data_IF_762179134812
#
_entry.id   IF_762179134812
#
_cell.length_a   1.000
_cell.length_b   1.000
_cell.length_c   1.000
_cell.angle_alpha   90.00
_cell.angle_beta   90.00
_cell.angle_gamma   90.00
#
_symmetry.space_group_name_H-M   'P 1'
#
loop_
_entity.id
_entity.type
_entity.pdbx_description
1 polymer ?
#
# COMPACT_ATOMS: atom_id res chain seq x y z
N UNK A 1 -19.09 5.34 -38.01
CA UNK A 1 -18.33 5.14 -38.99
C UNK A 1 -17.70 3.61 -39.01
N UNK A 2 -18.39 2.81 -39.88
CA UNK A 2 -17.35 1.44 -40.15
C UNK A 2 -15.88 1.46 -40.50
N UNK A 3 -14.97 1.42 -39.31
CA UNK A 3 -13.89 1.55 -39.67
C UNK A 3 -12.94 -0.46 -39.82
N UNK A 4 -13.36 -0.79 -41.38
CA UNK A 4 -12.93 -2.17 -41.88
C UNK A 4 -11.13 -1.57 -42.67
N UNK A 5 -10.49 -2.64 -41.55
CA UNK A 5 -8.72 -2.55 -41.73
C UNK A 5 -8.97 -3.92 -42.70
N UNK A 6 -8.78 -3.36 -44.14
CA UNK A 6 -8.33 -4.89 -45.22
C UNK A 6 -7.11 -4.77 -45.61
N UNK A 7 -6.50 -5.59 -45.14
CA UNK A 7 -5.54 -6.58 -45.32
C UNK A 7 -4.51 -7.36 -44.77
N UNK A 8 -4.77 -8.40 -44.36
CA UNK A 8 -3.86 -9.76 -44.14
C UNK A 8 -5.07 -10.66 -43.11
N UNK A 9 -4.48 -11.96 -43.60
CA UNK A 9 -5.27 -12.81 -42.73
C UNK A 9 -5.67 -12.50 -41.40
N UNK A 10 -6.66 -12.05 -40.80
CA UNK A 10 -6.32 -11.62 -39.07
C UNK A 10 -7.60 -11.67 -39.29
N UNK A 11 -8.28 -12.11 -37.64
CA UNK A 11 -9.91 -12.06 -37.35
C UNK A 11 -10.21 -10.93 -37.69
N UNK A 12 -11.59 -10.59 -38.27
CA UNK A 12 -12.26 -9.26 -38.42
C UNK A 12 -12.77 -9.67 -37.16
N UNK A 13 -12.61 -8.62 -36.38
CA UNK A 13 -13.42 -8.87 -34.89
C UNK A 13 -14.56 -7.35 -35.40
N UNK A 14 -15.60 -7.79 -35.25
CA UNK A 14 -16.54 -6.86 -35.43
C UNK A 14 -16.68 -6.07 -34.18
N UNK A 15 -16.33 -4.97 -34.62
CA UNK A 15 -16.46 -3.94 -33.27
C UNK A 15 -17.36 -2.72 -33.32
N UNK A 16 -17.70 -2.19 -32.71
CA UNK A 16 -19.06 -0.85 -32.54
C UNK A 16 -17.66 -0.14 -31.63
N UNK A 17 -17.48 1.34 -31.83
CA UNK A 17 -17.11 2.23 -31.26
C UNK A 17 -17.34 3.96 -31.34
N UNK A 18 -17.65 4.52 -30.87
CA UNK A 18 -17.51 6.40 -30.74
C UNK A 18 -16.78 6.63 -29.91
N UNK A 19 -17.04 8.21 -30.07
CA UNK A 19 -16.07 9.55 -29.25
C UNK A 19 -17.22 9.77 -27.86
N UNK A 20 -16.93 9.77 -26.80
CA UNK A 20 -17.61 10.24 -25.99
C UNK A 20 -16.83 11.41 -25.52
N UNK A 21 -17.84 13.09 -25.93
CA UNK A 21 -17.03 14.38 -25.30
C UNK A 21 -18.03 15.28 -24.71
N UNK A 22 -17.43 15.77 -23.67
CA UNK A 22 -18.01 16.64 -23.14
C UNK A 22 -17.32 17.94 -22.95
N UNK A 23 -17.86 18.97 -22.41
CA UNK A 23 -17.00 20.28 -21.69
C UNK A 23 -17.29 20.36 -20.15
N UNK A 24 -17.93 19.84 -19.73
CA UNK A 24 -18.08 20.08 -17.93
C UNK A 24 -17.44 18.76 -17.09
N UNK A 25 -16.74 19.49 -16.19
CA UNK A 25 -15.79 18.07 -15.40
C UNK A 25 -17.14 16.96 -14.87
N UNK A 26 -16.53 15.80 -14.27
CA UNK A 26 -16.96 14.81 -13.58
C UNK A 26 -17.10 15.07 -11.85
N UNK A 27 -18.30 15.16 -11.75
CA UNK A 27 -18.45 15.33 -10.04
C UNK A 27 -17.40 13.71 -9.39
N UNK A 28 -16.36 14.22 -8.32
CA UNK A 28 -15.75 13.29 -7.96
C UNK A 28 -16.86 12.01 -7.59
N UNK A 29 -16.94 12.04 -6.62
CA UNK A 29 -17.79 11.11 -5.70
C UNK A 29 -18.93 10.21 -6.36
N UNK A 30 -19.21 11.09 -7.68
CA UNK A 30 -19.82 9.85 -8.84
C UNK A 30 -18.77 9.24 -9.66
N UNK A 31 -18.17 9.93 -9.70
CA UNK A 31 -16.99 9.43 -10.79
C UNK A 31 -16.21 8.02 -9.93
N UNK A 32 -16.13 8.50 -8.97
CA UNK A 32 -15.61 7.22 -8.30
C UNK A 32 -16.66 5.78 -8.02
N UNK A 33 -17.90 6.24 -7.72
CA UNK A 33 -18.62 5.27 -7.30
C UNK A 33 -18.81 4.23 -8.95
N UNK A 34 -18.69 5.06 -9.52
CA UNK A 34 -18.98 4.43 -11.03
C UNK A 34 -17.65 3.43 -10.90
N UNK A 35 -16.59 3.88 -11.28
CA UNK A 35 -15.34 3.38 -11.10
C UNK A 35 -15.04 2.03 -10.25
N UNK A 36 -15.71 1.96 -9.00
CA UNK A 36 -15.86 0.89 -7.99
C UNK A 36 -17.04 -0.16 -8.44
N UNK A 37 -18.18 0.36 -9.00
CA UNK A 37 -18.69 -0.95 -10.24
C UNK A 37 -18.26 -1.28 -10.83
N UNK A 38 -17.72 -0.69 -11.95
CA UNK A 38 -16.76 -1.28 -12.91
C UNK A 38 -15.94 -2.31 -12.87
N UNK A 39 -14.96 -2.03 -11.58
CA UNK A 39 -13.96 -2.78 -11.00
C UNK A 39 -14.24 -4.13 -10.39
N UNK A 40 -15.73 -3.80 -9.61
CA UNK A 40 -16.22 -5.19 -8.38
C UNK A 40 -16.87 -5.59 -9.84
N UNK A 41 -17.68 -5.00 -10.96
CA UNK A 41 -18.66 -6.09 -11.66
C UNK A 41 -17.54 -7.04 -12.73
N UNK A 42 -16.55 -6.40 -12.68
CA UNK A 42 -15.05 -6.98 -13.62
C UNK A 42 -14.88 -8.78 -12.85
N UNK A 43 -15.61 -8.79 -11.66
CA UNK A 43 -14.97 -10.02 -11.05
C UNK A 43 -16.50 -11.15 -11.03
N UNK A 44 -17.49 -10.52 -10.91
CA UNK A 44 -18.56 -11.41 -10.58
C UNK A 44 -19.93 -11.47 -11.67
N UNK A 45 -20.24 -10.21 -12.44
CA UNK A 45 -21.54 -10.14 -13.01
C UNK A 45 -21.09 -9.74 -14.81
N UNK A 46 -22.54 -10.77 -15.39
CA UNK A 46 -22.41 -10.25 -16.97
C UNK A 46 -23.53 -9.51 -17.57
N UNK A 47 -24.28 -8.98 -16.39
CA UNK A 47 -25.40 -8.27 -16.97
C UNK A 47 -24.76 -6.54 -16.27
N UNK A 48 -24.73 -5.62 -17.98
CA UNK A 48 -24.95 -3.82 -17.19
C UNK A 48 -24.21 -3.47 -18.76
N UNK A 49 -24.56 -2.07 -18.58
CA UNK A 49 -24.51 -1.42 -20.21
C UNK A 49 -22.85 -1.93 -20.77
N UNK A 50 -22.10 -1.66 -19.43
CA UNK A 50 -20.32 -1.47 -19.62
C UNK A 50 -19.72 -3.05 -20.00
N UNK A 51 -20.73 -4.31 -19.71
CA UNK A 51 -20.73 -5.39 -20.49
C UNK A 51 -20.15 -6.20 -21.50
N UNK A 52 -20.63 -5.07 -22.90
CA UNK A 52 -19.97 -4.86 -23.83
C UNK A 52 -18.63 -4.54 -24.43
N UNK A 53 -18.65 -3.76 -23.59
CA UNK A 53 -17.33 -2.11 -23.50
C UNK A 53 -16.17 -3.17 -23.24
N UNK A 54 -15.53 -3.58 -24.44
CA UNK A 54 -14.26 -4.25 -24.67
C UNK A 54 -13.02 -3.47 -24.02
N UNK A 55 -12.81 -1.96 -24.75
CA UNK A 55 -11.46 -1.31 -24.10
C UNK A 55 -12.28 0.39 -24.18
N UNK A 56 -11.84 0.96 -23.29
CA UNK A 56 -11.94 2.97 -23.52
C UNK A 56 -10.68 3.05 -23.10
N UNK A 57 -10.35 4.64 -23.46
CA UNK A 57 -9.15 5.73 -23.80
C UNK A 57 -9.10 7.09 -24.13
N UNK A 58 -8.99 7.57 -23.39
CA UNK A 58 -8.73 9.40 -23.28
C UNK A 58 -8.57 10.20 -22.77
N UNK A 59 -9.09 11.51 -22.12
CA UNK A 59 -8.72 12.03 -21.60
C UNK A 59 -9.97 12.79 -20.76
N UNK A 60 -9.89 12.71 -19.27
CA UNK A 60 -11.45 13.03 -18.29
C UNK A 60 -10.73 14.52 -17.61
N UNK A 61 -11.55 14.85 -17.28
CA UNK A 61 -11.78 16.27 -16.53
C UNK A 61 -12.74 16.17 -14.99
N UNK A 62 -11.76 16.43 -13.77
CA UNK A 62 -12.25 15.72 -12.38
C UNK A 62 -12.39 17.41 -12.11
N UNK A 63 -13.48 17.20 -11.17
CA UNK A 63 -14.07 18.71 -10.01
C UNK A 63 -12.73 19.51 -9.58
N UNK A 64 -11.78 18.41 -8.69
CA UNK A 64 -11.30 18.84 -7.65
C UNK A 64 -9.61 19.42 -8.30
N UNK A 65 -9.38 18.62 -9.35
CA UNK A 65 -8.29 18.95 -10.07
C UNK A 65 -8.67 19.59 -11.34
N UNK A 66 -8.73 21.24 -10.99
CA UNK A 66 -8.94 21.80 -12.13
C UNK A 66 -7.73 22.38 -13.11
N UNK A 67 -6.42 21.65 -12.28
CA UNK A 67 -5.20 22.46 -12.90
C UNK A 67 -4.73 20.79 -13.86
N UNK A 68 -5.10 20.03 -13.86
CA UNK A 68 -4.72 18.79 -14.69
C UNK A 68 -5.52 18.20 -15.13
N UNK A 69 -5.26 17.29 -16.28
CA UNK A 69 -5.72 16.49 -16.95
C UNK A 69 -5.73 15.35 -15.65
N UNK A 70 -6.64 13.81 -16.70
CA UNK A 70 -6.92 12.48 -16.23
C UNK A 70 -6.79 12.09 -17.42
N UNK A 71 -5.82 11.07 -17.26
CA UNK A 71 -5.68 9.99 -18.48
C UNK A 71 -6.47 8.57 -17.99
N UNK A 72 -7.65 8.74 -19.16
CA UNK A 72 -8.63 7.03 -18.84
C UNK A 72 -7.81 5.99 -19.71
N UNK A 73 -7.67 4.75 -19.35
CA UNK A 73 -7.22 3.28 -19.60
C UNK A 73 -7.81 2.46 -19.32
N UNK A 74 -9.09 1.64 -19.58
CA UNK A 74 -9.82 0.46 -20.10
C UNK A 74 -9.22 -0.64 -20.99
N UNK A 75 -8.96 -1.57 -20.57
CA UNK A 75 -8.66 -3.00 -21.15
C UNK A 75 -9.26 -3.92 -20.31
N UNK A 76 -10.12 -4.94 -20.94
CA UNK A 76 -10.25 -5.82 -20.18
C UNK A 76 -11.15 -5.57 -18.96
N UNK A 77 -10.70 -6.22 -17.90
CA UNK A 77 -10.65 -6.22 -16.74
C UNK A 77 -10.25 -4.94 -15.83
N UNK A 78 -9.06 -5.14 -16.87
CA UNK A 78 -8.09 -3.53 -15.58
C UNK A 78 -8.85 -2.32 -16.07
N UNK A 79 -9.32 -1.30 -15.30
CA UNK A 79 -9.70 0.28 -15.23
C UNK A 79 -8.83 1.09 -14.35
N UNK A 80 -8.35 1.84 -15.16
CA UNK A 80 -7.05 3.02 -14.94
C UNK A 80 -7.84 4.34 -15.14
N UNK A 81 -7.84 5.63 -14.39
CA UNK A 81 -7.69 7.07 -14.79
C UNK A 81 -6.41 7.18 -13.77
N UNK A 82 -5.67 8.35 -14.48
CA UNK A 82 -4.24 8.87 -13.55
C UNK A 82 -4.95 10.02 -14.04
N UNK A 83 -3.69 10.59 -12.89
CA UNK A 83 -3.53 12.06 -13.10
C UNK A 83 -2.85 12.43 -14.34
N UNK A 84 -2.84 13.62 -14.85
CA UNK A 84 -1.94 13.56 -16.35
C UNK A 84 -1.39 14.39 -16.06
N UNK A 85 -0.95 15.61 -17.63
CA UNK A 85 -0.04 17.00 -17.49
C UNK A 85 -1.48 17.76 -17.50
N UNK A 86 -0.38 19.20 -16.96
CA UNK A 86 -1.57 20.02 -16.62
C UNK A 86 -2.16 20.32 -17.45
N UNK A 87 -3.69 20.98 -17.87
CA UNK A 87 -4.50 20.97 -18.94
C UNK A 87 -3.81 22.21 -19.79
N UNK A 88 -2.89 23.13 -19.45
CA UNK A 88 -2.35 23.95 -20.67
C UNK A 88 -1.25 23.35 -21.62
N UNK A 89 -0.75 22.37 -21.11
CA UNK A 89 0.65 21.56 -21.71
C UNK A 89 -0.67 20.58 -22.36
N UNK A 90 -1.35 19.93 -22.26
CA UNK A 90 -2.59 19.02 -22.84
C UNK A 90 -2.78 19.66 -24.60
N UNK A 91 -3.74 20.82 -24.21
CA UNK A 91 -4.21 21.61 -25.22
C UNK A 91 -2.75 22.20 -26.54
N UNK A 92 -1.97 22.63 -25.54
CA UNK A 92 -0.52 22.34 -26.75
C UNK A 92 -0.39 20.87 -27.51
N UNK A 93 0.03 20.38 -27.38
CA UNK A 93 0.33 18.88 -27.89
C UNK A 93 -0.81 18.37 -28.66
N UNK A 94 -2.08 18.18 -28.64
CA UNK A 94 -3.12 17.96 -29.88
C UNK A 94 -3.55 18.94 -30.86
N UNK A 95 -3.51 20.15 -30.42
CA UNK A 95 -3.92 21.30 -31.32
C UNK A 95 -2.66 22.26 -31.71
N UNK A 96 -1.82 21.22 -32.98
CA UNK A 96 -0.79 21.96 -33.70
C UNK A 96 -1.13 23.55 -33.32
N UNK A 97 -0.22 24.49 -33.10
CA UNK A 97 -0.12 25.87 -32.77
C UNK A 97 -1.63 26.95 -32.97
N UNK A 98 -1.24 27.54 -32.07
CA UNK A 98 -1.65 29.09 -32.05
C UNK A 98 -3.24 29.59 -31.47
N UNK A 99 -3.37 29.63 -30.04
CA UNK A 99 -4.46 30.72 -29.79
C UNK A 99 -4.46 30.54 -28.38
N UNK A 100 -3.44 32.40 -27.89
CA UNK A 100 -4.00 32.80 -26.19
C UNK A 100 -5.88 33.21 -26.56
N UNK A 101 -6.13 32.27 -25.79
CA UNK A 101 -7.60 32.67 -24.68
C UNK A 101 -8.17 31.74 -23.64
N UNK A 102 -7.76 32.57 -22.51
CA UNK A 102 -8.84 32.44 -21.56
C UNK A 102 -9.82 31.69 -21.32
N UNK A 103 -9.10 30.48 -19.95
CA UNK A 103 -10.62 29.60 -19.39
C UNK A 103 -11.70 29.37 -19.92
N UNK A 104 -12.01 28.58 -20.92
CA UNK A 104 -13.01 27.85 -21.32
C UNK A 104 -12.94 26.98 -22.77
N UNK A 105 -11.50 26.14 -23.05
CA UNK A 105 -11.85 25.01 -24.17
C UNK A 105 -11.47 23.85 -23.62
N UNK A 106 -11.41 23.54 -22.45
CA UNK A 106 -11.66 22.07 -22.15
C UNK A 106 -12.63 21.19 -22.33
N UNK A 107 -12.10 20.30 -22.65
CA UNK A 107 -13.04 19.19 -23.26
C UNK A 107 -12.37 17.42 -22.60
N UNK A 108 -13.23 16.89 -22.11
CA UNK A 108 -12.55 15.33 -21.93
C UNK A 108 -13.28 14.64 -23.52
N UNK A 109 -12.53 13.57 -23.68
CA UNK A 109 -12.79 12.91 -24.90
C UNK A 109 -12.34 11.40 -24.43
N UNK A 110 -13.23 10.46 -24.75
CA UNK A 110 -13.18 8.98 -24.21
C UNK A 110 -13.80 8.50 -25.69
N UNK A 111 -12.65 7.70 -26.08
CA UNK A 111 -12.82 6.74 -27.04
C UNK A 111 -13.22 5.44 -26.83
N UNK A 112 -14.34 4.82 -26.89
CA UNK A 112 -14.79 3.79 -26.57
C UNK A 112 -14.88 2.37 -27.66
N UNK A 113 -15.09 1.72 -27.49
CA UNK A 113 -14.52 0.17 -28.20
C UNK A 113 -15.18 -1.03 -27.58
N UNK A 114 -16.19 -1.78 -28.10
CA UNK A 114 -17.03 -2.73 -27.75
C UNK A 114 -17.53 -3.84 -28.64
N UNK A 115 -18.08 -4.76 -27.82
CA UNK A 115 -18.57 -5.66 -29.19
C UNK A 115 -19.65 -5.18 -30.10
N UNK A 116 -19.95 -6.00 -31.04
CA UNK A 116 -21.44 -5.47 -31.90
C UNK A 116 -22.91 -5.27 -30.85
N UNK A 117 -23.30 -4.45 -31.08
CA UNK A 117 -24.88 -4.02 -30.41
C UNK A 117 -24.12 -3.66 -29.21
N UNK A 118 -23.51 -2.74 -28.56
CA UNK A 118 -22.95 -2.41 -27.94
C UNK A 118 -23.51 -0.95 -27.26
N UNK A 119 -24.53 -1.37 -26.18
CA UNK A 119 -25.50 -0.63 -25.68
C UNK A 119 -24.72 1.20 -25.49
N UNK A 120 -24.45 1.87 -26.69
CA UNK A 120 -23.95 3.27 -26.83
C UNK A 120 -24.23 4.47 -25.90
N UNK A 121 -25.33 4.80 -25.83
CA UNK A 121 -26.50 5.35 -25.35
C UNK A 121 -26.27 5.15 -23.65
N UNK A 122 -26.41 3.95 -23.37
CA UNK A 122 -26.65 3.84 -21.75
C UNK A 122 -25.12 3.83 -21.24
N UNK A 123 -23.93 3.46 -22.20
CA UNK A 123 -22.43 3.85 -21.49
C UNK A 123 -23.03 5.34 -21.23
N UNK A 124 -22.92 6.09 -22.52
CA UNK A 124 -23.15 7.80 -22.34
C UNK A 124 -24.56 7.94 -21.31
N UNK A 125 -25.27 7.63 -21.16
CA UNK A 125 -25.93 8.15 -20.07
C UNK A 125 -25.40 7.92 -18.61
N UNK A 126 -24.48 6.53 -18.11
CA UNK A 126 -23.70 6.40 -16.99
C UNK A 126 -22.65 7.31 -17.11
N UNK A 127 -22.27 7.81 -17.90
CA UNK A 127 -21.15 8.87 -18.04
C UNK A 127 -21.08 10.40 -17.34
N UNK A 128 -22.61 10.59 -18.56
CA UNK A 128 -23.37 11.97 -18.08
C UNK A 128 -23.90 12.20 -16.44
N UNK A 129 -24.11 11.02 -16.27
CA UNK A 129 -24.76 10.88 -14.61
C UNK A 129 -23.77 11.19 -13.64
N UNK A 130 -22.38 11.13 -14.22
CA UNK A 130 -21.35 11.66 -13.53
C UNK A 130 -20.78 13.09 -13.48
N UNK A 131 -21.30 13.62 -14.31
CA UNK A 131 -20.59 14.93 -14.69
C UNK A 131 -21.60 15.87 -13.59
N UNK A 132 -20.87 17.53 -13.11
CA UNK A 132 -20.92 18.53 -12.13
C UNK A 132 -22.55 19.24 -13.00
N UNK A 133 -23.50 19.49 -12.25
CA UNK A 133 -24.01 20.27 -12.19
C UNK A 133 -23.80 21.65 -12.50
N UNK A 134 -24.29 22.60 -13.18
CA UNK A 134 -23.71 24.03 -13.33
C UNK A 134 -23.91 24.97 -11.87
N UNK A 135 -24.57 24.46 -11.24
CA UNK A 135 -24.97 24.66 -9.63
C UNK A 135 -23.13 24.73 -8.85
N UNK A 136 -23.04 23.15 -9.35
CA UNK A 136 -21.80 22.62 -8.20
C UNK A 136 -20.21 22.91 -9.39
N UNK A 137 -20.25 23.80 -10.24
CA UNK A 137 -19.28 24.02 -11.32
C UNK A 137 -19.26 25.53 -10.49
N UNK A 138 -19.95 26.41 -10.11
CA UNK A 138 -20.03 27.83 -9.62
C UNK A 138 -19.63 27.76 -8.63
N UNK A 139 -19.82 27.09 -7.58
CA UNK A 139 -19.26 27.26 -6.43
C UNK A 139 -17.78 27.06 -5.83
N UNK A 140 -16.97 28.13 -5.51
CA UNK A 140 -15.64 28.00 -5.54
C UNK A 140 -15.29 26.80 -4.84
N UNK A 141 -14.14 26.16 -5.32
CA UNK A 141 -13.42 24.77 -4.56
C UNK A 141 -13.49 25.58 -2.85
N UNK A 142 -14.21 25.36 -1.50
CA UNK A 142 -14.13 25.58 -0.50
C UNK A 142 -12.13 25.26 -0.03
N UNK A 143 -11.47 26.63 0.12
CA UNK A 143 -10.00 26.55 0.59
C UNK A 143 -9.82 25.57 2.32
N UNK A 144 -9.30 24.65 2.83
CA UNK A 144 -9.60 23.63 3.64
C UNK A 144 -9.11 25.33 4.56
N UNK A 145 -10.12 25.31 5.62
CA UNK A 145 -9.96 26.36 6.80
C UNK A 145 -9.16 24.89 7.58
N UNK A 146 -8.00 25.50 8.00
CA UNK A 146 -7.01 24.89 9.04
C UNK A 146 -7.71 25.56 10.41
N UNK A 147 -8.31 24.20 11.22
CA UNK A 147 -9.36 24.56 11.97
C UNK A 147 -9.58 23.13 12.77
N UNK A 148 -8.78 22.71 13.89
CA UNK A 148 -8.81 21.66 15.05
C UNK A 148 -10.49 21.07 14.94
N UNK A 149 -10.90 20.13 14.79
CA UNK A 149 -12.05 19.16 16.23
C UNK A 149 -12.15 17.54 15.01
N UNK A 150 -11.85 16.86 16.08
CA UNK A 150 -11.99 15.16 15.97
C UNK A 150 -13.23 14.83 14.95
N UNK A 151 -13.14 15.28 14.34
CA UNK A 151 -14.07 13.43 13.34
C UNK A 151 -13.04 13.60 11.81
N UNK A 152 -12.17 13.71 11.45
CA UNK A 152 -11.65 13.25 10.54
C UNK A 152 -12.62 12.76 9.38
N UNK A 153 -13.42 12.93 8.47
CA UNK A 153 -13.91 12.55 7.51
C UNK A 153 -12.57 12.97 6.46
N UNK A 154 -12.76 11.95 5.51
CA UNK A 154 -11.72 11.66 4.83
C UNK A 154 -11.50 12.53 3.85
N UNK A 155 -10.70 13.44 3.64
CA UNK A 155 -10.59 15.22 3.10
C UNK A 155 -10.08 14.59 1.88
N UNK A 156 -10.21 12.88 0.99
CA UNK A 156 -8.72 12.87 0.54
C UNK A 156 -9.74 11.74 -0.40
N UNK A 157 -10.60 11.18 -0.69
CA UNK A 157 -11.52 10.09 -0.70
C UNK A 157 -11.34 9.94 -2.36
N UNK A 158 -10.81 11.08 -3.38
CA UNK A 158 -10.67 10.75 -4.50
C UNK A 158 -9.40 10.93 -5.05
N UNK A 159 -8.81 11.78 -4.11
CA UNK A 159 -7.28 11.72 -4.40
C UNK A 159 -6.79 9.93 -4.36
N UNK A 160 -7.24 9.62 -3.02
CA UNK A 160 -7.14 8.38 -2.92
C UNK A 160 -7.27 7.53 -3.91
N UNK A 161 -8.78 7.59 -4.43
CA UNK A 161 -9.39 6.23 -5.02
C UNK A 161 -8.14 6.16 -6.32
N UNK A 162 -7.58 7.43 -7.46
CA UNK A 162 -6.94 7.16 -8.03
C UNK A 162 -5.50 6.80 -7.53
N UNK A 163 -5.10 7.01 -6.68
CA UNK A 163 -3.50 6.55 -6.24
C UNK A 163 -3.75 5.81 -5.29
N UNK A 164 -5.00 4.77 -5.07
CA UNK A 164 -4.82 3.62 -4.37
C UNK A 164 -4.52 1.96 -4.89
N UNK A 165 -4.63 2.15 -6.11
CA UNK A 165 -3.77 0.54 -6.54
C UNK A 165 -2.71 0.50 -7.30
N UNK A 166 -2.23 1.94 -7.95
CA UNK A 166 -0.52 1.88 -9.02
C UNK A 166 -0.03 2.58 -9.01
N UNK A 167 0.71 3.40 -7.47
CA UNK A 167 1.85 4.06 -8.49
C UNK A 167 3.07 3.36 -9.12
N UNK A 168 2.85 4.12 -10.29
CA UNK A 168 3.31 2.88 -11.59
C UNK A 168 5.40 3.29 -10.87
N UNK A 169 6.10 2.53 -11.24
CA UNK A 169 7.61 2.58 -11.79
C UNK A 169 7.81 3.61 -11.69
N UNK A 170 7.79 4.21 -12.90
CA UNK A 170 8.28 6.22 -13.02
C UNK A 170 7.73 7.15 -12.02
N UNK A 171 6.43 6.78 -11.26
CA UNK A 171 6.39 7.69 -10.23
C UNK A 171 7.45 7.35 -9.22
N UNK A 172 7.79 6.66 -8.88
CA UNK A 172 8.73 6.20 -7.32
C UNK A 172 10.15 6.60 -7.88
N UNK A 173 10.38 6.33 -9.34
CA UNK A 173 11.71 7.14 -10.39
C UNK A 173 11.86 8.46 -9.99
N UNK A 174 10.65 9.05 -10.20
CA UNK A 174 10.39 10.72 -10.14
C UNK A 174 11.05 11.26 -8.76
N UNK A 175 10.07 10.44 -7.65
CA UNK A 175 10.35 10.90 -6.67
C UNK A 175 11.66 10.98 -6.02
N UNK A 176 12.62 9.72 -6.49
CA UNK A 176 13.63 9.20 -6.21
C UNK A 176 14.74 10.51 -6.61
N UNK A 177 14.31 11.09 -7.56
CA UNK A 177 15.39 12.33 -7.63
C UNK A 177 15.41 13.69 -7.14
N UNK A 178 14.04 13.92 -5.82
CA UNK A 178 13.70 14.75 -4.96
C UNK A 178 14.88 14.78 -4.33
N UNK A 179 15.18 15.88 -3.76
CA UNK A 179 16.33 16.56 -2.56
C UNK A 179 15.90 16.67 -1.40
N UNK A 180 14.61 16.78 -1.01
CA UNK A 180 14.00 17.28 0.40
C UNK A 180 13.64 15.61 0.75
N UNK A 181 14.07 15.66 1.70
CA UNK A 181 14.19 14.25 2.55
C UNK A 181 12.63 14.17 3.60
N UNK A 182 12.27 15.50 3.94
CA UNK A 182 10.80 15.56 4.09
C UNK A 182 9.74 14.98 3.41
N UNK A 183 9.74 15.48 2.28
CA UNK A 183 9.12 15.36 0.78
C UNK A 183 9.18 13.57 0.30
N UNK A 184 10.17 13.19 0.17
CA UNK A 184 10.42 12.05 0.30
C UNK A 184 10.02 10.78 1.22
N UNK A 185 9.95 10.94 2.53
CA UNK A 185 9.18 10.86 3.67
C UNK A 185 7.79 10.70 3.36
N UNK A 186 6.83 11.82 3.41
CA UNK A 186 5.51 11.84 3.28
C UNK A 186 4.90 10.83 2.48
N UNK A 187 5.57 11.15 0.83
CA UNK A 187 5.65 9.91 -0.14
C UNK A 187 5.70 8.83 0.45
N UNK A 188 6.76 8.27 1.17
CA UNK A 188 6.50 6.98 1.59
C UNK A 188 6.01 6.73 2.61
N UNK A 189 5.42 7.37 3.55
CA UNK A 189 4.50 7.46 4.34
C UNK A 189 3.07 6.90 3.47
N UNK A 190 2.29 8.12 2.58
CA UNK A 190 1.50 7.49 1.65
C UNK A 190 1.36 6.03 0.97
N UNK A 191 2.93 5.26 0.39
CA UNK A 191 2.68 4.09 0.02
C UNK A 191 2.89 3.45 1.39
N UNK A 192 3.38 3.34 2.45
CA UNK A 192 3.39 2.77 3.72
C UNK A 192 1.56 1.98 4.02
N UNK A 193 0.97 3.16 3.89
CA UNK A 193 -0.69 3.24 4.06
C UNK A 193 -1.40 2.23 3.29
N UNK A 194 -0.89 2.03 1.69
CA UNK A 194 -1.27 1.76 0.92
C UNK A 194 -1.12 -0.02 0.58
N UNK A 195 0.14 -0.33 1.51
CA UNK A 195 0.52 -1.33 1.72
C UNK A 195 1.83 -1.47 0.83
N UNK A 196 2.27 -0.87 -0.39
CA UNK A 196 3.18 -1.17 -1.31
C UNK A 196 4.84 0.01 -0.21
N UNK A 197 5.15 -1.68 0.18
CA UNK A 197 6.38 -1.57 1.23
C UNK A 197 7.47 -1.36 0.22
N UNK A 198 7.76 -2.51 -0.58
CA UNK A 198 8.84 -1.70 -1.47
C UNK A 198 9.34 -0.83 -2.17
N UNK A 199 8.21 -0.20 -2.55
CA UNK A 199 8.30 0.96 -3.04
C UNK A 199 8.74 2.33 -1.74
N UNK A 200 7.86 2.39 -0.65
CA UNK A 200 7.83 3.11 0.48
C UNK A 200 9.39 3.09 1.01
N UNK A 201 10.07 1.95 0.57
CA UNK A 201 11.63 1.30 1.41
C UNK A 201 12.77 2.08 0.80
N UNK A 202 12.12 2.51 -0.87
CA UNK A 202 12.87 2.92 -1.71
C UNK A 202 13.02 4.01 -1.23
N UNK A 203 11.91 5.25 -0.94
CA UNK A 203 11.78 6.43 -0.80
C UNK A 203 12.61 6.85 0.33
N UNK A 204 12.04 6.20 1.20
CA UNK A 204 12.53 6.09 2.89
C UNK A 204 14.16 5.80 3.04
N UNK A 205 14.88 4.65 2.29
CA UNK A 205 16.48 4.62 2.12
C UNK A 205 16.94 5.72 1.99
N UNK A 206 16.31 6.47 0.60
CA UNK A 206 16.61 7.72 -0.03
C UNK A 206 16.78 8.81 1.36
N UNK A 207 15.64 9.18 1.74
CA UNK A 207 15.44 9.87 2.68
C UNK A 207 16.56 9.96 3.85
N UNK A 208 16.93 8.69 4.35
CA UNK A 208 17.88 8.19 5.33
C UNK A 208 19.23 8.63 4.56
N UNK A 209 19.76 8.34 3.09
CA UNK A 209 20.84 9.12 2.61
C UNK A 209 20.90 10.07 2.80
N UNK A 210 19.88 10.95 2.54
CA UNK A 210 20.14 12.56 2.71
C UNK A 210 20.59 13.40 4.05
N UNK A 211 20.03 12.66 4.86
CA UNK A 211 19.49 12.56 6.45
C UNK A 211 19.96 11.48 7.39
N UNK A 212 21.18 10.37 7.61
CA UNK A 212 21.45 9.39 7.85
C UNK A 212 21.39 10.00 9.55
N UNK A 213 21.60 10.99 9.86
CA UNK A 213 20.96 11.31 11.65
C UNK A 213 19.83 11.79 12.31
N UNK A 214 19.38 11.60 11.01
CA UNK A 214 17.30 11.76 11.94
C UNK A 214 17.04 10.71 12.23
N UNK A 215 16.25 10.76 13.65
CA UNK A 215 15.87 9.55 13.77
C UNK A 215 14.34 8.96 13.45
N UNK A 216 13.59 10.63 13.11
CA UNK A 216 12.06 10.00 12.43
C UNK A 216 11.97 9.07 11.26
N UNK A 217 13.23 9.38 10.25
CA UNK A 217 13.34 8.97 9.04
C UNK A 217 13.74 7.11 9.33
N UNK A 218 14.56 7.15 10.01
CA UNK A 218 15.15 6.30 10.37
C UNK A 218 13.90 4.94 11.33
N UNK A 219 13.03 6.22 11.77
CA UNK A 219 11.94 5.07 12.73
C UNK A 219 10.84 5.04 11.31
N UNK A 220 10.79 5.67 10.71
CA UNK A 220 9.65 5.28 9.56
C UNK A 220 9.97 4.29 8.50
N UNK A 221 11.36 4.37 8.26
CA UNK A 221 11.90 2.97 7.73
C UNK A 221 11.48 1.66 8.23
N UNK A 222 11.99 1.68 9.56
CA UNK A 222 12.11 0.60 10.81
C UNK A 222 10.74 0.24 10.74
N UNK A 223 9.27 1.20 10.46
CA UNK A 223 7.98 1.02 11.10
C UNK A 223 7.76 -0.15 9.50
N UNK A 224 8.13 -0.04 8.83
CA UNK A 224 7.81 -0.47 7.28
C UNK A 224 8.67 -1.79 6.89
N UNK A 225 10.08 -1.72 7.67
CA UNK A 225 10.65 -3.35 7.94
C UNK A 225 9.81 -4.19 8.92
N UNK A 226 9.29 -3.65 9.58
CA UNK A 226 8.33 -4.42 11.03
C UNK A 226 6.96 -4.85 10.26
N UNK A 227 6.70 -4.21 9.37
CA UNK A 227 5.40 -4.64 8.76
C UNK A 227 5.46 -5.49 7.56
N UNK A 228 6.58 -4.94 7.13
CA UNK A 228 7.01 -6.16 5.80
C UNK A 228 7.78 -7.38 6.38
N UNK A 229 7.33 -7.67 7.62
CA UNK A 229 8.33 -9.09 8.00
C UNK A 229 10.24 -9.20 7.98
N UNK A 230 10.49 -7.78 8.03
CA UNK A 230 11.95 -7.79 7.60
C UNK A 230 12.66 -7.38 8.80
N UNK A 231 12.66 -8.37 10.03
CA UNK A 231 12.72 -8.01 11.02
C UNK A 231 14.26 -7.61 11.37
N UNK A 232 15.04 -8.58 11.19
CA UNK A 232 16.67 -8.20 11.14
C UNK A 232 16.79 -6.61 10.79
N UNK A 233 16.27 -6.76 9.91
CA UNK A 233 16.51 -4.77 9.00
C UNK A 233 16.12 -3.69 10.19
N UNK A 234 15.18 -4.11 10.74
CA UNK A 234 14.21 -3.37 11.46
C UNK A 234 15.22 -3.14 13.07
N UNK A 235 15.88 -4.67 13.50
CA UNK A 235 16.53 -4.77 14.53
C UNK A 235 17.52 -3.56 14.17
N UNK A 236 18.22 -3.27 12.89
CA UNK A 236 19.56 -2.45 12.48
C UNK A 236 19.25 -1.58 12.86
N UNK A 237 18.30 -0.93 12.28
CA UNK A 237 17.01 0.63 12.36
C UNK A 237 17.09 1.02 13.68
N UNK A 238 16.57 0.11 14.97
CA UNK A 238 15.90 0.48 15.71
C UNK A 238 17.24 0.61 16.88
N UNK A 239 18.81 0.22 16.82
CA UNK A 239 20.16 0.13 17.22
C UNK A 239 20.77 1.24 16.41
N UNK A 240 20.19 2.04 15.62
CA UNK A 240 20.71 3.14 15.15
C UNK A 240 20.23 4.12 16.06
N UNK A 241 18.71 4.15 16.08
CA UNK A 241 18.05 5.45 16.68
C UNK A 241 18.73 5.12 18.20
N UNK A 242 18.77 4.15 19.31
CA UNK A 242 19.24 4.14 20.25
C UNK A 242 20.57 4.51 20.34
N UNK A 243 21.77 4.82 19.14
CA UNK A 243 22.76 5.54 18.93
C UNK A 243 22.72 7.07 18.69
N UNK A 244 21.71 7.35 18.01
CA UNK A 244 21.22 8.38 18.23
C UNK A 244 21.08 9.23 19.18
N UNK A 245 19.65 8.41 20.17
CA UNK A 245 19.12 9.26 21.24
C UNK A 245 19.16 7.76 22.35
N UNK A 246 20.50 8.09 23.33
CA UNK A 246 20.71 7.42 24.30
C UNK A 246 19.87 7.51 25.55
N UNK A 247 19.34 8.76 25.50
CA UNK A 247 18.81 9.35 26.57
C UNK A 247 17.51 8.84 26.79
N UNK A 248 16.58 8.36 25.25
CA UNK A 248 15.60 7.87 24.85
C UNK A 248 15.36 6.53 25.26
N UNK A 249 14.68 6.11 26.17
CA UNK A 249 13.87 4.66 27.10
C UNK A 249 13.42 4.40 25.94
N UNK A 250 12.04 5.19 25.35
CA UNK A 250 11.35 4.66 24.17
C UNK A 250 12.03 4.09 23.06
N UNK A 251 13.39 4.18 22.69
CA UNK A 251 13.73 3.88 21.84
C UNK A 251 14.13 2.32 22.10
N UNK A 252 15.08 2.10 23.57
CA UNK A 252 15.33 1.45 24.27
C UNK A 252 14.18 0.23 24.09
N UNK A 253 13.10 0.12 24.66
CA UNK A 253 12.21 -0.26 24.61
C UNK A 253 11.27 -0.98 23.22
N UNK A 254 11.68 0.14 22.18
CA UNK A 254 11.26 -0.35 20.68
C UNK A 254 12.22 -1.68 20.11
N UNK A 255 13.40 -1.07 19.91
CA UNK A 255 14.40 -2.24 19.84
C UNK A 255 14.58 -3.35 20.63
N UNK A 256 14.65 -3.86 21.97
CA UNK A 256 14.21 -4.57 23.00
C UNK A 256 12.65 -5.44 22.39
N UNK A 257 11.79 -5.14 22.33
CA UNK A 257 10.88 -5.67 21.84
C UNK A 257 10.62 -6.19 20.07
N UNK A 258 11.78 -5.34 18.97
CA UNK A 258 11.86 -5.99 17.82
C UNK A 258 13.05 -7.40 17.99
N UNK A 259 13.45 -6.85 18.71
CA UNK A 259 14.90 -8.33 18.78
C UNK A 259 14.46 -9.32 19.73
N UNK A 260 13.41 -9.04 21.09
CA UNK A 260 12.83 -10.26 21.34
C UNK A 260 12.23 -10.79 19.87
N UNK A 261 11.14 -10.61 19.25
CA UNK A 261 10.87 -11.13 18.01
C UNK A 261 11.88 -11.93 17.21
N UNK A 262 12.98 -11.45 17.15
CA UNK A 262 13.95 -12.26 16.26
C UNK A 262 14.29 -13.49 16.90
N UNK A 263 13.98 -13.41 18.53
CA UNK A 263 14.80 -14.35 19.00
C UNK A 263 15.68 -14.15 20.02
N UNK A 264 16.78 -12.76 19.91
CA UNK A 264 17.57 -12.77 20.32
C UNK A 264 17.68 -12.00 21.78
N UNK A 265 17.34 -13.57 23.05
CA UNK A 265 17.10 -13.05 24.18
C UNK A 265 18.48 -11.87 24.95
N UNK A 266 19.65 -12.62 24.30
CA UNK A 266 20.75 -11.93 25.09
C UNK A 266 20.79 -10.45 24.77
N UNK A 267 20.42 -10.12 23.49
CA UNK A 267 21.07 -8.56 23.05
C UNK A 267 19.34 -7.66 23.49
N UNK A 268 18.41 -8.80 23.72
CA UNK A 268 17.29 -8.23 24.51
C UNK A 268 17.13 -7.28 26.03
N UNK A 269 18.23 -8.34 26.49
CA UNK A 269 18.55 -8.40 27.94
C UNK A 269 18.92 -6.73 28.37
N UNK A 270 20.52 -7.00 26.98
CA UNK A 270 21.40 -6.02 27.28
C UNK A 270 20.34 -4.51 27.15
N UNK A 271 19.98 -4.35 25.82
CA UNK A 271 18.69 -3.23 26.22
C UNK A 271 18.12 -2.70 27.20
N UNK A 272 17.33 -3.47 27.81
CA UNK A 272 16.45 -3.09 29.24
C UNK A 272 17.38 -2.88 30.02
N UNK A 273 18.70 -3.56 29.89
CA UNK A 273 18.96 -3.73 31.21
C UNK A 273 20.37 -1.63 31.08
N UNK A 274 20.45 -1.72 29.83
CA UNK A 274 20.56 -0.12 29.09
C UNK A 274 19.75 1.32 29.63
N UNK A 275 18.25 0.48 29.20
CA UNK A 275 17.31 1.43 29.41
C UNK A 275 16.95 1.91 30.67
N UNK A 276 17.32 0.62 31.52
CA UNK A 276 17.26 0.81 33.42
C UNK A 276 17.79 1.48 34.09
N UNK A 277 19.74 1.50 33.36
CA UNK A 277 20.23 2.55 33.47
C UNK A 277 19.80 3.77 33.20
N UNK A 278 19.40 4.28 31.97
CA UNK A 278 19.26 5.33 31.37
C UNK A 278 17.90 6.46 31.79
N UNK A 279 17.14 5.25 32.94
CA UNK A 279 15.70 5.98 33.27
C UNK A 279 16.14 6.05 34.76
N UNK A 280 17.29 6.54 35.08
CA UNK A 280 17.88 6.45 36.68
C UNK A 280 16.75 6.74 37.69
N UNK A 281 15.94 5.62 38.16
CA UNK A 281 15.54 5.43 39.34
C UNK A 281 13.72 5.92 38.99
N UNK A 282 13.42 6.41 38.27
CA UNK A 282 12.17 6.11 37.77
C UNK A 282 11.73 4.94 37.36
N UNK A 283 10.98 4.23 38.27
CA UNK A 283 10.37 2.60 37.90
C UNK A 283 9.27 3.26 37.00
N UNK A 284 9.93 2.57 35.66
CA UNK A 284 9.27 2.91 33.96
C UNK A 284 8.63 1.34 34.13
N UNK A 285 7.29 1.45 34.64
CA UNK A 285 6.11 0.22 34.65
C UNK A 285 6.58 -0.97 32.98
N UNK A 286 6.92 0.35 31.81
CA UNK A 286 7.08 -0.30 30.32
C UNK A 286 8.45 -0.91 30.15
N UNK A 287 9.51 -0.78 31.31
CA UNK A 287 10.65 -1.52 31.58
C UNK A 287 10.43 -2.33 31.89
N UNK A 288 9.79 -2.63 33.35
CA UNK A 288 9.55 -3.97 34.57
C UNK A 288 8.51 -5.22 33.12
N UNK A 289 7.64 -4.67 32.74
CA UNK A 289 6.33 -5.17 31.42
C UNK A 289 7.39 -5.85 30.80
N UNK A 290 8.44 -5.25 29.68
CA UNK A 290 9.25 -5.50 28.88
C UNK A 290 9.70 -6.63 29.56
N UNK A 291 10.79 -6.74 30.96
CA UNK A 291 11.70 -8.30 31.33
C UNK A 291 10.50 -9.14 31.72
N UNK A 292 9.32 -8.90 32.45
CA UNK A 292 8.31 -10.25 32.40
C UNK A 292 8.31 -10.82 30.38
N UNK A 293 8.11 -9.82 29.75
CA UNK A 293 7.67 -10.47 28.64
C UNK A 293 8.87 -11.72 27.96
N UNK A 294 10.46 -10.98 28.42
CA UNK A 294 11.72 -11.04 28.34
C UNK A 294 11.56 -12.67 29.22
N UNK A 295 11.36 -12.56 30.26
CA UNK A 295 11.51 -14.06 31.31
C UNK A 295 10.46 -15.13 30.80
N UNK A 296 9.56 -14.71 30.31
CA UNK A 296 8.13 -15.13 29.72
C UNK A 296 8.87 -16.41 28.63
N UNK A 297 9.78 -15.50 27.27
CA UNK A 297 10.52 -16.23 26.33
C UNK A 297 11.09 -17.08 26.73
N UNK A 298 12.29 -16.36 27.81
CA UNK A 298 13.16 -17.61 28.19
C UNK A 298 12.62 -18.62 28.62
N UNK A 299 11.83 -18.83 30.27
CA UNK A 299 11.28 -19.76 30.17
C UNK A 299 10.63 -20.92 29.00
N UNK A 300 9.61 -20.00 28.06
CA UNK A 300 8.87 -20.78 27.45
C UNK A 300 10.45 -21.40 26.26
N UNK A 301 11.25 -21.24 25.93
CA UNK A 301 12.17 -21.75 25.01
C UNK A 301 13.34 -22.60 25.85
N UNK A 302 13.38 -22.56 27.01
CA UNK A 302 13.59 -23.86 28.14
C UNK A 302 12.95 -24.98 28.13
N UNK A 303 11.73 -24.99 28.47
CA UNK A 303 10.56 -25.79 28.44
C UNK A 303 10.26 -26.28 27.14
N UNK A 304 10.24 -25.63 26.07
CA UNK A 304 10.28 -26.02 24.66
C UNK A 304 11.89 -27.27 24.46
N UNK A 305 12.73 -26.96 24.61
CA UNK A 305 13.73 -27.49 24.81
C UNK A 305 13.73 -28.71 25.51
N UNK A 306 13.57 -28.29 26.51
CA UNK A 306 13.07 -29.80 27.41
C UNK A 306 12.59 -30.83 26.97
N UNK A 307 10.98 -30.57 26.41
CA UNK A 307 10.16 -31.56 26.08
C UNK A 307 10.88 -31.88 24.81
N UNK A 308 11.46 -31.40 23.55
CA UNK A 308 12.07 -32.08 22.97
C UNK A 308 12.82 -33.04 22.69
N UNK A 309 13.99 -32.85 24.53
CA UNK A 309 14.95 -33.86 24.94
C UNK A 309 14.27 -35.10 25.70
N UNK A 310 13.02 -34.73 26.06
CA UNK A 310 12.49 -35.96 26.81
C UNK A 310 11.56 -36.62 26.08
N UNK A 311 11.26 -36.27 24.57
CA UNK A 311 10.66 -36.97 23.64
C UNK A 311 9.25 -36.57 23.28
N UNK A 312 9.05 -35.58 24.15
CA UNK A 312 7.82 -35.47 24.25
C UNK A 312 7.19 -34.45 23.36
N UNK A 313 7.31 -34.61 21.74
CA UNK A 313 7.86 -34.17 20.53
C UNK A 313 5.63 -33.27 20.87
N UNK A 314 4.89 -33.61 20.88
CA UNK A 314 3.66 -33.29 20.72
C UNK A 314 3.29 -32.00 21.36
N UNK A 315 3.77 -32.17 22.89
CA UNK A 315 3.76 -31.06 23.64
C UNK A 315 4.59 -30.25 23.60
N UNK A 316 6.09 -30.41 23.03
CA UNK A 316 7.17 -29.14 22.62
C UNK A 316 6.42 -28.60 21.35
N UNK A 317 5.40 -28.94 20.56
CA UNK A 317 4.99 -28.45 19.78
C UNK A 317 3.41 -27.14 20.51
N UNK A 318 2.87 -27.61 20.84
CA UNK A 318 2.60 -27.07 21.67
C UNK A 318 2.91 -25.28 22.47
N UNK A 319 3.82 -25.83 23.52
CA UNK A 319 4.97 -24.96 23.85
C UNK A 319 5.67 -23.78 22.77
N UNK A 320 5.80 -24.41 21.54
CA UNK A 320 6.64 -23.73 21.05
C UNK A 320 5.56 -22.89 19.90
N UNK A 321 4.44 -23.18 19.89
CA UNK A 321 3.33 -22.63 19.44
C UNK A 321 2.69 -21.07 20.24
N UNK A 322 2.95 -21.32 21.52
CA UNK A 322 2.62 -20.56 22.27
C UNK A 322 3.85 -19.45 22.23
N UNK A 323 5.44 -20.18 22.31
CA UNK A 323 6.47 -19.19 22.19
C UNK A 323 6.49 -18.61 21.24
N UNK A 324 6.09 -18.63 20.04
CA UNK A 324 5.94 -18.25 18.70
C UNK A 324 4.90 -16.66 18.63
N UNK A 325 3.94 -17.05 19.59
CA UNK A 325 3.53 -15.43 19.87
C UNK A 325 4.28 -14.08 20.32
N UNK A 326 5.16 -14.26 21.08
CA UNK A 326 6.13 -13.38 21.32
C UNK A 326 7.23 -12.99 20.94
N UNK A 327 7.95 -14.42 19.89
CA UNK A 327 9.17 -14.68 19.48
C UNK A 327 9.04 -15.10 18.20
N UNK A 328 8.13 -14.48 16.92
CA UNK A 328 7.71 -15.07 15.59
C UNK A 328 8.93 -15.38 14.61
N UNK A 329 10.24 -14.55 14.95
CA UNK A 329 11.00 -15.07 13.84
C UNK A 329 11.98 -15.41 14.49
N UNK A 330 11.94 -16.02 15.12
CA UNK A 330 12.70 -17.07 16.33
C UNK A 330 13.35 -17.99 15.64
N UNK A 331 14.43 -18.15 15.27
CA UNK A 331 15.13 -19.36 14.56
C UNK A 331 15.42 -20.47 15.53
N UNK A 332 15.64 -20.21 16.55
CA UNK A 332 15.66 -21.21 17.38
C UNK A 332 14.46 -22.29 17.56
N UNK A 333 13.57 -21.51 17.80
CA UNK A 333 12.13 -21.64 17.99
C UNK A 333 11.47 -22.56 16.76
N UNK A 334 12.13 -22.39 15.62
CA UNK A 334 11.54 -22.44 14.50
C UNK A 334 12.30 -24.16 14.01
N UNK A 335 13.44 -23.97 14.63
CA UNK A 335 14.53 -25.25 14.44
C UNK A 335 13.79 -26.64 15.45
N UNK A 336 13.64 -26.04 16.77
CA UNK A 336 12.81 -27.14 17.39
C UNK A 336 11.63 -27.42 16.84
N UNK A 337 10.92 -26.64 16.52
CA UNK A 337 9.83 -26.67 15.66
C UNK A 337 9.36 -27.80 14.32
N UNK A 338 10.81 -27.67 13.74
CA UNK A 338 11.20 -28.67 12.65
C UNK A 338 11.20 -29.90 13.67
N UNK A 339 12.53 -30.23 14.47
CA UNK A 339 12.98 -31.21 14.77
C UNK A 339 11.60 -32.02 15.26
N UNK A 340 10.71 -31.49 16.24
CA UNK A 340 9.64 -32.09 16.29
C UNK A 340 9.13 -32.47 15.52
N UNK A 341 8.71 -32.16 14.78
CA UNK A 341 7.44 -32.34 13.48
C UNK A 341 7.80 -33.86 12.83
N UNK A 342 9.45 -33.75 12.76
CA UNK A 342 10.11 -34.91 12.00
C UNK A 342 9.96 -35.93 13.18
N UNK A 343 10.43 -36.22 14.46
CA UNK A 343 10.37 -36.70 15.46
C UNK A 343 8.88 -37.13 15.55
N UNK A 344 7.68 -36.92 15.66
CA UNK A 344 6.97 -37.19 15.91
C UNK A 344 6.41 -37.66 14.69
N UNK A 345 6.45 -37.12 13.42
CA UNK A 345 6.42 -37.99 12.18
C UNK A 345 6.87 -39.73 11.98
N UNK A 346 8.06 -39.72 12.54
CA UNK A 346 8.85 -41.02 12.66
C UNK A 346 8.52 -41.51 13.15
N UNK A 347 7.89 -41.15 14.90
CA UNK A 347 7.01 -42.18 15.92
C UNK A 347 5.54 -42.86 15.07
N UNK A 348 4.83 -41.72 14.34
CA UNK A 348 3.97 -42.46 13.65
C UNK A 348 3.81 -43.12 12.54
N UNK A 349 4.92 -43.09 11.69
CA UNK A 349 4.65 -43.87 10.76
C UNK A 349 5.73 -45.48 11.64
N UNK A 350 6.23 -45.24 12.35
CA UNK A 350 6.69 -46.59 13.07
C UNK A 350 5.95 -47.26 13.29
N UNK A 351 4.58 -46.92 13.70
CA UNK A 351 3.48 -47.17 14.92
C UNK A 351 2.83 -47.86 13.71
N UNK A 352 2.35 -47.41 12.45
CA UNK A 352 1.83 -47.87 11.42
C UNK A 352 2.20 -49.29 10.69
N UNK A 353 3.73 -49.48 10.77
CA UNK A 353 4.31 -50.46 10.15
C UNK A 353 3.78 -51.97 11.34
N UNK A 354 3.90 -51.17 12.62
CA UNK A 354 3.72 -52.12 13.56
C UNK A 354 2.59 -52.96 13.84
N UNK A 355 1.26 -52.32 13.30
CA UNK A 355 -0.14 -52.71 13.46
C UNK A 355 -0.42 -53.61 12.17
N UNK A 356 -0.49 -54.87 12.56
CA UNK A 356 -0.71 -56.34 11.00
C UNK A 356 -1.94 -55.98 10.68
#
# INVERSE_FOLDING_TARGET
MRISYGHGAGIEFDSDSFIYSRSKPFHRHRLSALLDELAERSAVAADGPWSSVMRSKGLVWVQHSNQFSHEWSHAGSSLEVLEGEPWDAVQTSRLGGGGTSQLDGRRQELIIIGRQSMAAEAVEATLDACLCTDAEISQPAAEPVDGDSGTAAPADALGCYFTTKRHSKAWVAARLAETDPTALKDHANNLHRIGRFKDALLLYDRAVELQPDNPDHIQARMAVYMRSNQMTRAVQDARRIVELRPDFVPAYLRAAGITLRVGDLSGTRELLDEARRVACGRGSVSIDMAFDKLEQAESNLKEARGKLDSGEYAEALEVVSRAMRGADQSEDLRTIRNEATVALAAAAAATAVATP
#
